data_IF_407451131204
#
_entry.id   IF_407451131204
#
_cell.length_a   1.000
_cell.length_b   1.000
_cell.length_c   1.000
_cell.angle_alpha   90.00
_cell.angle_beta   90.00
_cell.angle_gamma   90.00
#
_symmetry.space_group_name_H-M   'P 1'
#
loop_
_entity.id
_entity.type
_entity.pdbx_description
1 polymer ?
#
# COMPACT_ATOMS: atom_id res chain seq x y z
N UNK A 1 -46.74 -41.50 -28.78
CA UNK A 1 -46.51 -40.45 -27.92
C UNK A 1 -45.08 -40.35 -27.84
N UNK A 2 -45.10 -38.80 -27.92
CA UNK A 2 -43.09 -38.14 -27.80
C UNK A 2 -43.24 -38.36 -26.61
N UNK A 3 -42.18 -38.75 -26.36
CA UNK A 3 -41.42 -38.61 -24.87
C UNK A 3 -40.74 -37.40 -24.79
N UNK A 4 -41.04 -35.96 -24.81
CA UNK A 4 -39.96 -35.28 -24.60
C UNK A 4 -39.17 -34.73 -23.44
N UNK A 5 -38.25 -35.86 -23.42
CA UNK A 5 -36.81 -35.40 -22.88
C UNK A 5 -36.77 -33.81 -22.85
N UNK A 6 -36.69 -33.74 -21.65
CA UNK A 6 -36.30 -32.49 -20.72
C UNK A 6 -34.95 -32.44 -21.18
N UNK A 7 -34.09 -32.15 -21.56
CA UNK A 7 -32.67 -31.98 -21.72
C UNK A 7 -32.37 -30.74 -20.84
N UNK A 8 -31.64 -31.02 -19.76
CA UNK A 8 -31.35 -30.40 -18.64
C UNK A 8 -30.61 -29.07 -19.17
N UNK A 9 -31.17 -28.20 -19.20
CA UNK A 9 -30.23 -26.71 -19.69
C UNK A 9 -28.50 -26.26 -18.78
N UNK A 10 -28.60 -27.18 -18.39
CA UNK A 10 -26.92 -27.03 -17.62
C UNK A 10 -25.89 -27.55 -18.84
N UNK A 11 -26.40 -28.53 -19.29
CA UNK A 11 -25.62 -28.61 -20.85
C UNK A 11 -25.06 -27.40 -21.70
N UNK A 12 -23.85 -27.26 -21.55
CA UNK A 12 -23.01 -26.77 -22.29
C UNK A 12 -22.41 -25.27 -22.05
N UNK A 13 -21.64 -25.50 -20.58
CA UNK A 13 -20.36 -24.34 -19.84
C UNK A 13 -19.52 -25.23 -19.58
N UNK A 14 -17.92 -25.19 -20.14
CA UNK A 14 -16.83 -25.35 -19.83
C UNK A 14 -16.74 -24.95 -18.56
N UNK A 15 -16.20 -25.48 -17.19
CA UNK A 15 -15.83 -25.19 -16.37
C UNK A 15 -14.15 -24.19 -16.27
N UNK A 16 -14.41 -23.03 -15.64
CA UNK A 16 -12.50 -22.53 -15.59
C UNK A 16 -12.03 -22.10 -14.26
N UNK A 17 -11.44 -23.37 -13.86
CA UNK A 17 -10.54 -23.41 -12.90
C UNK A 17 -9.61 -22.05 -12.22
N UNK A 18 -9.35 -20.90 -11.51
CA UNK A 18 -8.95 -20.00 -11.35
C UNK A 18 -7.48 -20.26 -10.12
N UNK A 19 -6.64 -21.25 -10.05
CA UNK A 19 -5.68 -21.77 -9.49
C UNK A 19 -5.44 -20.91 -8.68
N UNK A 20 -4.45 -19.40 -9.05
CA UNK A 20 -4.34 -18.44 -8.25
C UNK A 20 -5.89 -17.47 -7.22
N UNK A 21 -4.74 -17.22 -6.10
CA UNK A 21 -5.59 -16.10 -5.64
C UNK A 21 -5.32 -15.13 -4.43
N UNK A 22 -5.70 -13.60 -4.58
CA UNK A 22 -5.00 -13.11 -3.35
C UNK A 22 -6.24 -12.30 -2.39
N UNK A 23 -7.05 -12.95 -2.57
CA UNK A 23 -8.53 -12.93 -1.78
C UNK A 23 -7.85 -12.97 -0.02
N UNK A 24 -8.29 -12.15 0.71
CA UNK A 24 -7.93 -11.95 1.98
C UNK A 24 -9.31 -13.16 2.84
N UNK A 25 -10.34 -13.12 2.30
CA UNK A 25 -11.56 -13.51 3.26
C UNK A 25 -11.24 -13.10 4.43
N UNK A 26 -12.14 -11.63 4.73
CA UNK A 26 -12.41 -11.36 5.89
C UNK A 26 -13.63 -12.04 6.61
N UNK A 27 -13.38 -12.08 7.91
CA UNK A 27 -14.84 -12.23 8.64
C UNK A 27 -15.88 -11.09 8.59
N UNK A 28 -15.24 -10.13 8.84
CA UNK A 28 -15.94 -9.00 9.28
C UNK A 28 -16.52 -8.24 8.01
N UNK A 29 -17.46 -8.84 7.23
CA UNK A 29 -17.74 -7.68 6.26
C UNK A 29 -19.12 -7.06 5.87
N UNK A 30 -19.37 -6.38 5.91
CA UNK A 30 -20.41 -5.58 5.68
C UNK A 30 -22.22 -5.73 5.80
N UNK A 31 -21.87 -6.41 4.36
CA UNK A 31 -23.44 -6.93 3.65
C UNK A 31 -23.38 -8.40 4.40
N UNK A 32 -24.81 -9.43 3.97
CA UNK A 32 -24.60 -10.32 4.41
C UNK A 32 -24.18 -11.61 3.57
N UNK A 33 -23.79 -12.69 4.05
CA UNK A 33 -23.81 -14.13 3.22
C UNK A 33 -25.17 -14.20 2.27
N UNK A 34 -24.74 -15.18 1.15
CA UNK A 34 -25.45 -15.39 0.56
C UNK A 34 -25.69 -16.40 0.94
N UNK A 35 -27.64 -16.72 0.89
CA UNK A 35 -28.22 -17.92 1.21
C UNK A 35 -28.32 -18.95 0.39
N UNK A 36 -27.49 -20.50 0.25
CA UNK A 36 -27.23 -20.95 -0.90
C UNK A 36 -29.12 -21.65 -1.02
N UNK A 37 -30.07 -21.62 -0.02
CA UNK A 37 -31.61 -21.84 0.23
C UNK A 37 -32.31 -21.02 -0.69
N UNK A 38 -31.72 -19.42 -1.17
CA UNK A 38 -32.80 -19.00 -2.10
C UNK A 38 -32.06 -18.74 -3.19
N UNK A 39 -33.02 -18.81 -3.74
CA UNK A 39 -33.11 -18.94 -5.63
C UNK A 39 -32.46 -17.81 -6.28
N UNK A 40 -33.14 -16.39 -5.13
CA UNK A 40 -31.97 -15.35 -6.55
C UNK A 40 -30.71 -15.42 -5.91
N UNK A 41 -30.81 -15.10 -4.54
CA UNK A 41 -29.19 -15.42 -4.50
C UNK A 41 -28.10 -16.41 -5.11
N UNK A 42 -28.72 -17.83 -5.17
CA UNK A 42 -27.95 -18.64 -6.15
C UNK A 42 -28.28 -18.65 -7.66
N UNK A 43 -28.65 -18.00 -8.19
CA UNK A 43 -29.18 -17.49 -9.24
C UNK A 43 -28.36 -16.53 -10.27
N UNK A 44 -27.82 -15.49 -9.10
CA UNK A 44 -26.98 -13.98 -9.03
C UNK A 44 -25.40 -14.80 -8.48
N UNK A 45 -25.02 -15.81 -8.15
CA UNK A 45 -23.76 -16.64 -7.81
C UNK A 45 -23.48 -17.13 -9.56
N UNK A 46 -24.41 -17.41 -9.72
CA UNK A 46 -24.14 -18.07 -11.19
C UNK A 46 -23.95 -17.13 -12.43
N UNK A 47 -25.00 -16.35 -12.15
CA UNK A 47 -24.63 -15.03 -13.30
C UNK A 47 -23.34 -14.54 -13.08
N UNK A 48 -22.72 -13.96 -11.81
CA UNK A 48 -21.56 -14.17 -11.55
C UNK A 48 -20.57 -14.75 -12.44
N UNK A 49 -20.27 -15.79 -12.02
CA UNK A 49 -19.68 -17.12 -12.65
C UNK A 49 -19.31 -17.27 -13.86
N UNK A 50 -20.98 -16.88 -14.37
CA UNK A 50 -21.23 -16.91 -16.15
C UNK A 50 -20.20 -15.86 -16.81
N UNK A 51 -20.67 -14.38 -16.12
CA UNK A 51 -19.63 -13.10 -17.02
C UNK A 51 -18.78 -12.95 -16.65
N UNK A 52 -17.91 -13.49 -15.45
CA UNK A 52 -16.58 -13.58 -15.39
C UNK A 52 -15.63 -14.83 -16.42
N UNK A 53 -16.75 -16.06 -16.21
CA UNK A 53 -16.05 -16.96 -17.30
C UNK A 53 -16.04 -16.37 -18.70
N UNK A 54 -16.92 -15.43 -19.22
CA UNK A 54 -17.22 -14.94 -20.53
C UNK A 54 -15.87 -14.04 -20.72
N UNK A 55 -16.18 -13.78 -19.83
CA UNK A 55 -14.95 -12.22 -20.28
C UNK A 55 -13.69 -12.77 -20.15
N UNK A 56 -13.41 -13.88 -19.19
CA UNK A 56 -11.74 -14.42 -19.61
C UNK A 56 -11.77 -15.73 -20.39
N UNK A 57 -12.94 -15.79 -21.09
CA UNK A 57 -12.99 -16.69 -22.67
C UNK A 57 -13.12 -15.82 -23.81
N UNK A 58 -13.30 -14.73 -24.04
CA UNK A 58 -13.01 -13.64 -24.72
C UNK A 58 -11.50 -13.31 -24.77
N UNK A 59 -10.77 -13.70 -23.70
CA UNK A 59 -9.61 -13.35 -24.10
C UNK A 59 -8.72 -14.00 -24.38
N UNK A 60 -8.98 -15.32 -23.57
CA UNK A 60 -7.83 -16.38 -23.48
C UNK A 60 -8.48 -17.02 -24.92
N UNK A 61 -9.02 -17.39 -25.65
CA UNK A 61 -9.87 -18.17 -26.34
C UNK A 61 -10.47 -17.89 -27.11
N UNK A 62 -10.05 -16.28 -28.35
CA UNK A 62 -11.06 -15.64 -28.86
C UNK A 62 -11.83 -16.15 -29.79
N UNK A 63 -11.38 -17.49 -30.59
CA UNK A 63 -11.62 -18.23 -31.75
C UNK A 63 -12.82 -19.42 -31.04
N UNK A 64 -12.59 -19.37 -30.32
CA UNK A 64 -13.92 -20.34 -29.25
C UNK A 64 -15.07 -20.02 -29.08
N UNK A 65 -15.91 -20.34 -29.73
CA UNK A 65 -17.82 -20.22 -29.55
C UNK A 65 -18.25 -21.17 -28.17
N UNK A 66 -17.31 -21.90 -27.59
CA UNK A 66 -17.83 -22.84 -26.34
C UNK A 66 -18.06 -21.45 -25.09
N UNK A 67 -19.35 -21.84 -24.35
CA UNK A 67 -19.37 -21.04 -23.27
C UNK A 67 -18.35 -21.23 -22.18
N UNK A 68 -18.24 -20.82 -21.34
CA UNK A 68 -17.73 -20.50 -19.98
C UNK A 68 -18.02 -20.04 -18.64
N UNK A 69 -17.97 -20.57 -17.53
CA UNK A 69 -18.18 -20.43 -16.28
C UNK A 69 -17.49 -20.15 -15.63
N UNK A 70 -17.07 -19.96 -14.22
CA UNK A 70 -16.22 -19.88 -13.22
C UNK A 70 -16.52 -21.14 -12.81
N UNK A 71 -15.81 -22.45 -12.13
CA UNK A 71 -16.00 -23.36 -11.37
C UNK A 71 -16.57 -22.91 -9.66
N UNK A 72 -15.92 -22.04 -9.31
CA UNK A 72 -16.00 -21.38 -8.22
C UNK A 72 -15.45 -20.12 -8.18
N UNK A 73 -15.71 -19.16 -7.39
CA UNK A 73 -15.21 -18.24 -7.12
C UNK A 73 -13.85 -17.86 -6.44
N UNK A 74 -12.69 -17.33 -6.92
CA UNK A 74 -11.17 -17.29 -6.44
C UNK A 74 -11.18 -17.67 -4.68
N UNK A 75 -10.10 -18.42 -4.05
CA UNK A 75 -10.39 -18.52 -2.46
C UNK A 75 -10.48 -17.10 -2.18
N UNK A 76 -10.79 -16.54 -0.90
CA UNK A 76 -11.11 -15.34 0.20
C UNK A 76 -11.73 -14.34 -0.87
N UNK A 77 -12.50 -14.56 -2.15
CA UNK A 77 -13.24 -13.82 -2.37
C UNK A 77 -14.95 -14.34 -2.11
N UNK A 78 -15.71 -13.33 -1.77
CA UNK A 78 -17.01 -13.74 -1.33
C UNK A 78 -18.11 -12.83 -1.78
N UNK A 79 -19.35 -13.21 -2.10
CA UNK A 79 -20.41 -12.68 -2.86
C UNK A 79 -21.15 -12.42 -1.53
N UNK A 80 -21.69 -10.96 -1.67
CA UNK A 80 -23.04 -10.55 -0.54
C UNK A 80 -23.86 -9.45 -1.04
N UNK A 81 -24.83 -9.88 -0.33
CA UNK A 81 -26.09 -9.40 -0.60
C UNK A 81 -26.77 -7.72 0.08
N UNK A 82 -26.50 -6.88 -0.23
CA UNK A 82 -26.73 -5.87 0.48
C UNK A 82 -28.13 -5.85 -0.02
N UNK A 83 -29.06 -5.43 1.34
CA UNK A 83 -30.72 -5.23 1.52
C UNK A 83 -31.03 -4.07 1.63
N UNK A 84 -31.92 -3.74 0.31
CA UNK A 84 -32.43 -2.33 0.37
C UNK A 84 -33.37 -2.03 0.40
N UNK A 85 -34.43 -1.60 1.71
CA UNK A 85 -35.63 -1.50 1.26
C UNK A 85 -36.31 -0.75 0.21
N UNK A 86 -37.04 -1.08 -0.32
CA UNK A 86 -38.28 -0.85 -1.06
C UNK A 86 -39.25 0.56 -0.39
N UNK A 87 -39.66 1.09 -1.60
CA UNK A 87 -40.82 1.87 -0.83
C UNK A 87 -42.07 1.10 -0.44
N UNK A 88 -42.25 0.31 -1.48
CA UNK A 88 -43.35 -0.83 -1.45
C UNK A 88 -43.16 -2.00 -0.39
N UNK A 89 -42.60 -1.57 0.54
CA UNK A 89 -42.43 -2.64 1.43
C UNK A 89 -41.26 -3.90 1.23
N UNK A 90 -40.94 -3.80 -0.02
CA UNK A 90 -40.58 -4.86 -1.26
C UNK A 90 -38.98 -4.91 -0.66
N UNK A 91 -38.04 -5.84 -0.72
CA UNK A 91 -36.62 -5.90 -0.19
C UNK A 91 -36.01 -6.42 -1.60
N UNK A 92 -34.73 -5.15 -1.76
CA UNK A 92 -34.43 -5.50 -3.04
C UNK A 92 -33.13 -5.52 -2.54
N UNK A 93 -32.03 -6.46 -3.61
CA UNK A 93 -30.72 -7.13 -3.22
C UNK A 93 -29.95 -6.47 -4.25
N UNK A 94 -29.10 -6.31 -3.54
CA UNK A 94 -27.60 -5.54 -4.56
C UNK A 94 -26.26 -6.56 -3.86
N UNK A 95 -26.04 -7.04 -5.31
CA UNK A 95 -24.82 -7.80 -5.09
C UNK A 95 -22.88 -7.31 -5.31
N UNK A 96 -22.20 -7.22 -3.95
CA UNK A 96 -21.13 -7.05 -4.26
C UNK A 96 -20.16 -8.00 -4.14
N UNK A 97 -19.09 -8.27 -4.62
CA UNK A 97 -18.21 -9.25 -4.35
C UNK A 97 -16.75 -8.35 -3.13
N UNK A 98 -16.43 -9.29 -2.31
CA UNK A 98 -15.55 -8.52 -1.72
C UNK A 98 -14.47 -9.49 -1.47
N UNK A 99 -13.39 -9.24 -1.04
CA UNK A 99 -12.13 -9.96 -0.43
C UNK A 99 -11.00 -9.04 -1.10
N UNK A 100 -10.67 -8.20 -1.75
CA UNK A 100 -9.13 -7.47 -2.20
C UNK A 100 -8.59 -7.36 -1.26
N UNK A 101 -7.47 -7.82 -1.61
CA UNK A 101 -6.27 -7.00 -0.52
C UNK A 101 -6.12 -5.15 0.07
N UNK A 102 -6.96 -4.73 -1.56
CA UNK A 102 -6.59 -3.05 -0.87
C UNK A 102 -7.21 -2.80 0.45
N UNK A 103 -8.80 -3.25 0.62
CA UNK A 103 -8.84 -3.08 2.12
C UNK A 103 -10.38 -3.75 2.30
N UNK A 104 -10.53 -4.01 3.66
CA UNK A 104 -12.14 -4.97 3.93
C UNK A 104 -13.13 -4.46 3.13
N UNK A 105 -12.93 -3.13 2.93
CA UNK A 105 -14.38 -2.69 2.52
C UNK A 105 -14.16 -2.24 0.85
N UNK A 106 -13.50 -2.95 0.09
CA UNK A 106 -12.56 -2.93 -1.16
C UNK A 106 -13.46 -4.13 -1.49
N UNK A 107 -14.55 -3.62 -3.17
CA UNK A 107 -15.83 -4.40 -3.44
C UNK A 107 -15.59 -3.98 -5.14
N UNK A 108 -16.12 -5.35 -5.62
CA UNK A 108 -16.64 -5.15 -6.96
C UNK A 108 -17.87 -5.06 -7.22
N UNK A 109 -18.10 -4.11 -8.06
CA UNK A 109 -19.87 -3.86 -8.07
C UNK A 109 -20.66 -4.54 -9.19
N UNK A 110 -19.55 -4.59 -10.13
CA UNK A 110 -19.91 -5.81 -11.18
C UNK A 110 -19.01 -6.59 -11.08
N UNK A 111 -19.73 -8.04 -12.10
CA UNK A 111 -19.16 -8.78 -12.41
C UNK A 111 -17.79 -8.71 -13.47
N UNK A 112 -17.60 -8.01 -14.48
CA UNK A 112 -17.11 -7.16 -15.47
C UNK A 112 -15.94 -6.65 -14.57
N UNK A 113 -16.19 -6.01 -13.84
CA UNK A 113 -14.90 -4.82 -12.77
C UNK A 113 -14.02 -5.91 -12.04
N UNK A 114 -14.51 -7.02 -12.04
CA UNK A 114 -13.64 -8.45 -11.54
C UNK A 114 -13.27 -8.91 -12.49
N UNK A 115 -13.91 -9.53 -13.78
CA UNK A 115 -13.27 -9.78 -14.52
C UNK A 115 -12.04 -9.52 -15.22
N UNK A 116 -11.63 -7.99 -14.52
CA UNK A 116 -9.90 -7.91 -15.14
C UNK A 116 -9.24 -8.39 -14.23
N UNK A 117 -9.58 -8.22 -12.57
CA UNK A 117 -8.42 -9.18 -11.57
C UNK A 117 -8.26 -10.79 -11.77
N UNK A 118 -9.52 -11.06 -12.52
CA UNK A 118 -9.35 -12.69 -12.61
C UNK A 118 -8.72 -12.54 -13.38
N UNK A 119 -8.86 -12.15 -15.12
CA UNK A 119 -7.17 -11.69 -15.80
C UNK A 119 -5.97 -11.80 -15.34
N UNK A 120 -5.95 -10.71 -14.66
CA UNK A 120 -4.96 -10.61 -14.09
C UNK A 120 -4.40 -11.88 -13.37
N UNK A 121 -4.69 -12.54 -12.47
CA UNK A 121 -5.21 -13.48 -11.60
C UNK A 121 -4.93 -14.76 -12.30
N UNK A 122 -5.08 -15.10 -13.74
CA UNK A 122 -4.87 -16.20 -14.46
C UNK A 122 -3.16 -15.90 -15.41
N UNK A 123 -3.11 -14.39 -15.61
CA UNK A 123 -1.88 -14.31 -15.91
C UNK A 123 -0.46 -14.46 -15.08
N UNK A 124 0.57 -14.81 -16.24
CA UNK A 124 2.00 -14.73 -14.92
C UNK A 124 2.42 -13.84 -14.22
N UNK A 125 1.36 -13.12 -14.37
CA UNK A 125 2.65 -11.30 -13.45
C UNK A 125 1.58 -11.55 -11.76
N UNK A 126 2.89 -11.40 -10.93
CA UNK A 126 2.96 -11.36 -9.80
C UNK A 126 2.89 -9.26 -9.28
N UNK A 127 2.81 -8.87 -10.18
CA UNK A 127 3.03 -7.54 -9.96
C UNK A 127 1.66 -6.72 -9.72
N UNK A 128 0.59 -6.13 -9.05
CA UNK A 128 -0.03 -5.30 -8.77
C UNK A 128 -0.60 -4.31 -9.90
N UNK A 129 0.71 -3.89 -10.27
CA UNK A 129 0.82 -2.60 -10.72
C UNK A 129 0.30 -2.64 -12.29
N UNK A 130 0.38 -4.03 -12.21
CA UNK A 130 -0.26 -4.51 -13.99
C UNK A 130 -1.19 -4.86 -14.06
N UNK A 131 -2.31 -5.24 -13.03
CA UNK A 131 -3.51 -5.27 -12.96
C UNK A 131 -4.31 -4.31 -13.12
N UNK A 132 -5.69 -3.97 -14.43
CA UNK A 132 -6.30 -3.09 -14.80
C UNK A 132 -7.60 -3.19 -13.96
N UNK A 133 -7.34 -3.97 -12.52
CA UNK A 133 -9.01 -3.47 -12.24
C UNK A 133 -8.50 -2.37 -11.36
N UNK A 134 -10.02 -1.48 -11.30
CA UNK A 134 -10.02 -0.53 -10.50
C UNK A 134 -9.75 -0.41 -8.84
N UNK A 135 -9.16 -1.86 -8.67
CA UNK A 135 -8.62 -1.42 -7.50
C UNK A 135 -7.55 -2.14 -6.71
N UNK A 136 -6.81 -2.36 -7.44
CA UNK A 136 -5.22 -2.29 -7.82
C UNK A 136 -4.51 -1.28 -7.58
N UNK A 137 -5.05 -0.16 -8.10
CA UNK A 137 -3.93 1.21 -8.40
C UNK A 137 -3.78 1.15 -6.66
N UNK A 138 -5.04 1.52 -6.16
CA UNK A 138 -5.32 2.28 -4.69
C UNK A 138 -4.56 1.16 -3.56
N UNK A 139 -4.64 0.27 -4.08
CA UNK A 139 -4.13 -1.63 -3.50
C UNK A 139 -2.42 -0.93 -2.95
N UNK A 140 -1.95 -0.61 -4.43
CA UNK A 140 -0.16 -0.35 -4.67
C UNK A 140 -0.13 1.27 -3.75
N UNK A 141 -0.82 2.28 -4.38
CA UNK A 141 -0.52 3.39 -3.16
C UNK A 141 -0.70 3.15 -1.98
N UNK A 142 -1.73 2.58 -0.83
CA UNK A 142 -1.62 2.44 0.05
C UNK A 142 -0.81 1.72 0.57
N UNK A 143 -0.23 0.60 -0.12
CA UNK A 143 1.11 0.14 0.25
C UNK A 143 2.03 0.57 0.09
N UNK A 144 2.41 1.59 -1.09
CA UNK A 144 3.53 2.50 -0.74
C UNK A 144 3.57 3.43 0.71
N UNK A 145 1.75 4.24 0.99
CA UNK A 145 2.01 4.76 2.11
C UNK A 145 2.38 4.42 3.19
N UNK A 146 1.76 3.07 3.76
CA UNK A 146 2.01 1.83 4.37
C UNK A 146 3.96 1.98 5.11
N UNK A 147 4.69 1.00 3.98
CA UNK A 147 6.11 1.05 3.55
C UNK A 147 6.51 2.83 4.14
N UNK A 148 5.94 4.01 3.50
CA UNK A 148 6.77 4.90 3.79
C UNK A 148 7.07 5.41 5.33
N UNK A 149 5.57 5.36 5.90
CA UNK A 149 4.86 5.89 6.89
C UNK A 149 5.81 4.50 7.96
N UNK A 150 5.85 3.19 7.96
CA UNK A 150 6.79 2.49 8.92
C UNK A 150 8.50 2.79 8.66
N UNK A 151 8.76 3.28 7.10
CA UNK A 151 10.41 3.84 7.22
C UNK A 151 10.46 5.19 7.96
N UNK A 152 9.04 6.04 8.12
CA UNK A 152 9.44 7.41 8.76
C UNK A 152 9.39 6.99 10.44
N UNK A 153 8.82 5.86 10.89
CA UNK A 153 8.84 5.57 12.06
C UNK A 153 10.01 4.95 12.20
N UNK A 154 10.52 4.12 11.76
CA UNK A 154 12.08 3.57 12.23
C UNK A 154 13.23 4.66 12.02
N UNK A 155 12.95 5.72 11.76
CA UNK A 155 13.61 6.83 11.41
C UNK A 155 13.81 7.92 12.75
N UNK A 156 12.26 7.75 13.37
CA UNK A 156 12.61 8.12 14.52
C UNK A 156 12.87 8.13 15.90
N UNK A 157 12.96 6.14 15.71
CA UNK A 157 13.19 5.01 16.63
C UNK A 157 14.61 5.39 16.87
N UNK A 158 15.24 5.70 15.27
CA UNK A 158 16.62 5.53 15.37
C UNK A 158 16.94 6.57 16.01
N UNK A 159 16.86 8.22 15.83
CA UNK A 159 16.92 9.35 16.55
C UNK A 159 16.99 9.01 18.08
N UNK A 160 16.04 8.47 18.36
CA UNK A 160 15.25 8.36 20.02
C UNK A 160 16.75 7.56 20.46
N UNK A 161 17.13 6.66 20.10
CA UNK A 161 18.29 5.35 20.44
C UNK A 161 19.73 6.32 20.29
N UNK A 162 20.10 6.97 19.63
CA UNK A 162 21.23 8.13 18.96
C UNK A 162 21.36 9.01 20.17
N UNK A 163 19.95 9.57 20.12
CA UNK A 163 20.12 10.93 21.87
C UNK A 163 20.60 10.27 22.97
N UNK A 164 19.85 8.46 23.02
CA UNK A 164 19.82 7.33 24.60
C UNK A 164 21.52 7.63 24.47
N UNK A 165 22.17 6.99 23.43
CA UNK A 165 23.74 6.85 23.88
C UNK A 165 24.48 8.17 23.87
N UNK A 166 24.08 9.26 23.04
CA UNK A 166 24.32 10.54 23.64
C UNK A 166 24.61 11.14 25.18
N UNK A 167 23.66 10.78 25.78
CA UNK A 167 23.31 10.96 27.37
C UNK A 167 24.38 10.26 27.87
N UNK A 168 24.22 8.89 27.77
CA UNK A 168 25.18 7.66 28.21
C UNK A 168 26.81 8.44 28.33
N UNK A 169 27.36 8.89 27.07
CA UNK A 169 28.33 9.27 27.14
C UNK A 169 29.11 10.34 27.96
N UNK A 170 27.99 11.41 27.39
CA UNK A 170 28.40 12.50 28.79
C UNK A 170 28.40 12.49 30.04
N UNK A 171 27.88 11.49 31.14
CA UNK A 171 27.41 11.05 32.45
C UNK A 171 28.83 10.31 32.67
N UNK A 172 29.38 9.08 31.90
CA UNK A 172 31.03 8.64 31.90
C UNK A 172 32.44 9.59 32.31
N UNK A 173 31.68 11.18 31.22
CA UNK A 173 33.43 12.38 31.35
C UNK A 173 32.75 13.08 32.62
N UNK A 174 32.26 13.21 33.21
CA UNK A 174 32.21 13.72 34.41
C UNK A 174 31.91 13.04 35.78
N UNK A 175 32.16 11.58 35.76
CA UNK A 175 32.88 11.23 36.84
C UNK A 175 34.37 10.61 36.96
N UNK A 176 34.74 11.18 35.54
CA UNK A 176 36.83 11.22 35.44
C UNK A 176 37.06 12.42 35.79
N UNK A 177 36.21 13.63 35.81
CA UNK A 177 36.33 14.64 36.44
C UNK A 177 36.89 14.91 37.73
N UNK A 178 36.04 14.54 38.65
CA UNK A 178 35.84 13.92 39.71
C UNK A 178 36.93 13.37 40.45
N UNK A 179 37.80 12.16 39.85
CA UNK A 179 38.84 11.59 40.33
C UNK A 179 40.30 12.40 39.92
N UNK A 180 40.17 13.37 39.24
CA UNK A 180 41.68 14.17 39.36
C UNK A 180 41.93 15.29 39.83
N UNK A 181 40.98 15.34 40.85
CA UNK A 181 41.00 17.24 41.86
C UNK A 181 42.25 16.42 43.14
N UNK A 182 42.61 15.08 43.28
CA UNK A 182 43.45 14.67 44.07
C UNK A 182 45.58 14.37 43.43
N UNK A 183 45.26 14.64 42.62
CA UNK A 183 46.39 14.44 42.35
C UNK A 183 47.29 15.51 41.26
N UNK A 184 47.31 16.63 41.69
CA UNK A 184 48.10 18.02 41.29
C UNK A 184 48.57 18.28 42.68
N UNK A 185 49.48 18.00 43.50
CA UNK A 185 51.02 18.52 43.64
C UNK A 185 52.42 17.83 43.32
N UNK A 186 52.94 17.68 42.28
CA UNK A 186 54.61 18.08 42.16
C UNK A 186 54.33 18.11 40.95
N UNK A 187 55.97 19.43 40.73
CA UNK A 187 56.81 19.30 39.91
C UNK A 187 56.43 20.51 38.61
N UNK A 188 57.09 21.43 38.75
CA UNK A 188 57.36 22.09 37.57
C UNK A 188 58.41 21.31 36.82
N UNK A 189 58.43 21.35 35.38
CA UNK A 189 59.76 22.05 34.76
C UNK A 189 58.78 22.54 33.12
N UNK A 190 60.28 23.61 32.26
CA UNK A 190 59.93 24.07 31.57
C UNK A 190 60.49 23.39 30.21
N UNK A 191 59.95 23.00 29.41
CA UNK A 191 60.51 22.82 27.80
C UNK A 191 59.92 23.67 26.50
N UNK A 192 60.42 24.29 25.63
CA UNK A 192 59.99 25.16 24.46
C UNK A 192 60.08 24.11 23.42
N UNK A 193 59.27 23.85 22.88
CA UNK A 193 59.56 23.44 21.00
C UNK A 193 58.56 24.14 20.41
N UNK A 194 59.13 24.52 19.46
CA UNK A 194 58.72 24.74 17.94
C UNK A 194 57.80 23.80 17.47
N UNK A 195 56.54 24.80 16.12
CA UNK A 195 56.19 24.44 15.12
C UNK A 195 56.35 23.83 14.15
N UNK A 196 56.29 22.71 13.59
CA UNK A 196 56.05 21.86 12.16
C UNK A 196 55.25 21.92 11.50
N UNK A 197 54.91 22.72 10.83
CA UNK A 197 53.67 22.96 9.49
C UNK A 197 54.56 21.65 8.83
N UNK A 198 53.55 20.79 8.59
CA UNK A 198 53.57 19.32 7.46
C UNK A 198 52.88 20.06 6.20
N UNK A 199 53.55 20.52 5.39
CA UNK A 199 52.65 20.36 3.94
C UNK A 199 52.46 19.37 3.58
N UNK A 200 51.14 18.76 2.95
CA UNK A 200 51.01 17.17 2.50
C UNK A 200 50.56 17.60 1.49
N UNK A 201 50.88 17.41 0.26
CA UNK A 201 51.23 17.14 -1.31
C UNK A 201 49.86 16.69 -0.89
N UNK A 202 49.21 16.61 -2.14
CA UNK A 202 48.14 16.13 -2.75
C UNK A 202 48.13 15.03 -3.71
N UNK A 203 48.23 13.59 -3.89
CA UNK A 203 48.03 13.00 -4.88
C UNK A 203 46.80 13.07 -5.45
N UNK A 204 47.31 13.08 -7.09
CA UNK A 204 46.48 13.40 -8.39
C UNK A 204 45.80 12.27 -8.33
N UNK A 205 44.04 12.20 -8.43
CA UNK A 205 44.04 10.57 -8.70
C UNK A 205 42.35 10.59 -7.92
N UNK A 206 41.28 11.03 -8.12
CA UNK A 206 39.91 10.16 -7.96
C UNK A 206 38.67 11.27 -8.55
N UNK A 207 38.30 11.82 -9.31
CA UNK A 207 37.32 12.58 -9.53
C UNK A 207 36.17 12.24 -8.95
N UNK A 208 36.20 11.73 -8.35
CA UNK A 208 34.58 11.64 -7.36
C UNK A 208 33.96 12.13 -6.44
N UNK A 209 34.26 13.51 -5.15
CA UNK A 209 34.48 14.29 -4.31
C UNK A 209 33.79 15.43 -4.69
N UNK A 210 33.56 15.86 -5.86
CA UNK A 210 32.90 17.10 -6.40
C UNK A 210 31.74 16.96 -6.93
N UNK A 211 30.89 15.55 -7.09
CA UNK A 211 29.31 15.21 -7.41
C UNK A 211 28.72 15.39 -6.02
N UNK A 212 28.94 14.62 -5.29
CA UNK A 212 28.67 14.84 -3.57
C UNK A 212 28.31 15.84 -3.05
N UNK A 213 29.51 17.17 -3.33
CA UNK A 213 29.49 18.21 -2.58
C UNK A 213 28.58 19.08 -3.08
N UNK A 214 28.13 18.61 -4.60
CA UNK A 214 27.22 20.18 -5.57
C UNK A 214 25.64 19.40 -5.21
N UNK A 215 25.63 17.96 -5.24
CA UNK A 215 24.10 17.38 -4.90
C UNK A 215 23.81 18.37 -2.97
N UNK A 216 24.67 17.98 -2.40
CA UNK A 216 24.66 18.60 -1.14
C UNK A 216 24.10 20.06 -0.86
N UNK A 217 24.80 20.71 -1.93
CA UNK A 217 24.54 22.10 -1.85
C UNK A 217 23.05 22.22 -2.53
N UNK A 218 22.77 21.62 -3.54
CA UNK A 218 21.44 21.60 -3.91
C UNK A 218 20.04 21.58 -2.95
N UNK A 219 20.63 20.11 -2.20
CA UNK A 219 19.59 20.19 -1.08
C UNK A 219 19.30 20.97 -0.27
N UNK A 220 20.23 21.74 0.27
CA UNK A 220 20.40 23.05 1.43
C UNK A 220 19.09 24.27 0.46
N UNK A 221 20.02 24.45 -1.08
CA UNK A 221 19.38 25.62 -1.60
C UNK A 221 17.60 25.07 -1.68
N UNK A 222 17.36 24.33 -1.75
CA UNK A 222 15.71 23.41 -2.04
C UNK A 222 15.10 23.65 -0.35
N UNK A 223 15.67 23.73 0.82
CA UNK A 223 15.25 23.77 1.88
C UNK A 223 15.17 25.29 2.36
N UNK A 224 16.06 26.31 1.91
CA UNK A 224 15.75 27.41 1.73
C UNK A 224 14.62 27.72 1.19
N UNK A 225 14.32 27.64 -0.70
CA UNK A 225 13.45 27.76 -0.73
C UNK A 225 11.33 27.49 -0.32
N UNK A 226 11.37 26.20 -0.07
CA UNK A 226 10.05 25.72 1.06
C UNK A 226 10.28 26.57 2.11
N UNK A 227 11.63 26.53 3.17
CA UNK A 227 11.05 27.85 3.99
C UNK A 227 10.76 29.66 4.11
N UNK A 228 11.29 30.32 2.95
CA UNK A 228 10.87 31.18 2.44
C UNK A 228 9.05 31.34 1.85
N UNK A 229 9.09 30.28 0.86
CA UNK A 229 7.66 29.87 0.51
C UNK A 229 6.64 30.01 1.77
N UNK A 230 6.84 29.12 2.87
CA UNK A 230 6.01 28.82 3.94
C UNK A 230 6.05 30.36 4.88
N UNK A 231 7.20 31.04 5.07
CA UNK A 231 6.55 32.14 5.78
C UNK A 231 6.06 33.24 4.61
N UNK A 232 5.81 33.25 3.27
CA UNK A 232 5.05 33.73 2.58
C UNK A 232 4.14 33.76 2.76
N UNK A 233 3.23 32.32 3.21
CA UNK A 233 1.70 32.11 3.19
C UNK A 233 1.86 32.37 4.34
N UNK A 234 1.79 32.44 5.11
CA UNK A 234 1.62 32.89 6.97
C UNK A 234 1.25 34.21 7.13
N UNK A 235 1.95 35.45 6.01
CA UNK A 235 1.70 36.93 5.76
C UNK A 235 0.45 36.84 4.93
N UNK A 236 0.14 36.35 4.13
CA UNK A 236 -0.70 36.37 3.08
C UNK A 236 -2.71 35.72 4.14
N UNK A 237 -2.55 35.41 4.88
CA UNK A 237 -3.43 35.43 5.44
C UNK A 237 -4.57 36.63 5.70
N UNK A 238 -5.60 36.79 4.90
CA UNK A 238 -6.58 37.94 5.21
C UNK A 238 -7.06 37.80 6.75
N UNK A 239 -7.16 39.35 7.31
CA UNK A 239 -7.88 39.02 8.22
C UNK A 239 -9.38 38.50 8.04
N UNK A 240 -10.24 37.93 9.18
CA UNK A 240 -11.33 38.01 9.07
C UNK A 240 -12.21 38.70 9.44
N UNK A 241 -13.06 39.29 8.83
CA UNK A 241 -13.76 40.60 9.35
C UNK A 241 -14.80 39.96 10.35
N UNK A 242 -14.32 40.67 11.67
CA UNK A 242 -15.21 40.59 12.40
C UNK A 242 -16.99 40.24 12.57
N UNK A 243 -17.66 39.46 12.51
CA UNK A 243 -19.24 39.18 12.58
C UNK A 243 -19.46 40.19 13.91
N UNK A 244 -19.81 41.29 13.59
CA UNK A 244 -21.05 42.43 14.12
C UNK A 244 -22.42 41.41 14.53
N UNK A 245 -22.63 41.34 15.53
CA UNK A 245 -23.85 41.05 16.11
C UNK A 245 -24.97 42.41 16.38
#
# INVERSE_FOLDING_TARGET
MATSQAESKDERYLLLNIARSDGMGYSDLLNEPLNPNDDQDATQLERWEVIIGGHLAIQLYPQDETRFKLAKLPRGYELRAALRKGKDHSVSKDYYLYGHPASRRAMYRTPGEFALHCLWLVSASNDNTQCLCDLCPKYVENKLAEMQNAAGLSAAQQSHYQLQQQHQQQQSQQQSQQQQSQQQQTQQQPSQQQPQQQLRLAPAGNAAPALAQALAARQQQQQQQLQTQNQARQQAQPAVPARQQ
#
